data_IF_725908015462
#
_entry.id   IF_725908015462
#
_cell.length_a   1.000
_cell.length_b   1.000
_cell.length_c   1.000
_cell.angle_alpha   90.00
_cell.angle_beta   90.00
_cell.angle_gamma   90.00
#
_symmetry.space_group_name_H-M   'P 1'
#
loop_
_entity.id
_entity.type
_entity.pdbx_description
1 polymer ?
#
# COMPACT_ATOMS: atom_id res chain seq x y z
N UNK A 1 1.80 -34.77 -9.15
CA UNK A 1 0.94 -34.14 -10.43
C UNK A 1 0.77 -32.60 -9.78
N UNK A 2 1.17 -31.89 -10.67
CA UNK A 2 1.05 -30.56 -10.46
C UNK A 2 0.03 -29.70 -10.83
N UNK A 3 -0.23 -29.11 -9.28
CA UNK A 3 -1.32 -28.60 -8.59
C UNK A 3 -1.39 -27.53 -9.27
N UNK A 4 -2.35 -27.78 -10.39
CA UNK A 4 -2.42 -26.60 -11.18
C UNK A 4 -3.44 -25.44 -10.47
N UNK A 5 -2.84 -24.14 -10.41
CA UNK A 5 -3.54 -22.99 -9.23
C UNK A 5 -4.89 -22.84 -10.57
N UNK A 6 -6.11 -22.89 -9.73
CA UNK A 6 -7.58 -22.73 -10.08
C UNK A 6 -8.11 -21.44 -9.74
N UNK A 7 -8.02 -20.95 -8.60
CA UNK A 7 -8.76 -19.77 -8.12
C UNK A 7 -7.79 -18.61 -7.11
N UNK A 8 -7.24 -17.44 -7.17
CA UNK A 8 -6.84 -16.85 -6.32
C UNK A 8 -7.54 -15.82 -6.24
N UNK A 9 -7.67 -15.02 -4.77
CA UNK A 9 -7.72 -14.42 -4.69
C UNK A 9 -7.05 -12.55 -4.61
N UNK A 10 -7.16 -11.44 -4.98
CA UNK A 10 -6.50 -10.02 -4.28
C UNK A 10 -7.11 -9.17 -3.67
N UNK A 11 -6.35 -8.43 -2.87
CA UNK A 11 -6.83 -7.42 -2.02
C UNK A 11 -6.11 -6.32 -1.89
N UNK A 12 -6.37 -5.32 -1.53
CA UNK A 12 -5.33 -4.12 -0.81
C UNK A 12 -6.15 -4.11 0.29
N UNK A 13 -4.94 -3.54 1.15
CA UNK A 13 -4.81 -3.45 2.81
C UNK A 13 -3.68 -2.43 3.19
N UNK A 14 -4.12 -1.55 4.25
CA UNK A 14 -3.17 -0.29 4.65
C UNK A 14 -3.43 0.69 4.42
N UNK A 15 -3.03 1.48 4.13
CA UNK A 15 -3.09 2.71 3.48
C UNK A 15 -3.47 2.55 1.86
N UNK A 16 -3.94 3.24 0.86
CA UNK A 16 -4.47 3.37 -0.37
C UNK A 16 -2.60 4.13 -0.71
N UNK A 17 -2.29 3.41 -2.13
CA UNK A 17 -1.15 3.66 -2.40
C UNK A 17 -1.63 4.43 -4.24
N UNK A 18 -1.13 5.45 -4.84
CA UNK A 18 -0.92 5.30 -6.23
C UNK A 18 -0.67 4.33 -7.11
N UNK A 19 -1.47 3.80 -8.14
CA UNK A 19 -0.68 2.61 -8.65
C UNK A 19 -1.14 1.63 -7.45
N UNK A 20 -1.95 1.41 -7.26
CA UNK A 20 -2.85 0.17 -6.39
C UNK A 20 -3.70 -0.25 -7.19
N UNK A 21 -4.39 0.50 -8.29
CA UNK A 21 -5.53 -0.25 -9.40
C UNK A 21 -4.71 -0.61 -10.47
N UNK A 22 -3.57 -0.30 -10.86
CA UNK A 22 -3.08 -0.60 -12.06
C UNK A 22 -2.69 -2.14 -11.36
N UNK A 23 -2.22 -2.51 -10.48
CA UNK A 23 -1.40 -3.69 -9.62
C UNK A 23 -2.52 -4.61 -9.84
N UNK A 24 -3.81 -4.08 -9.02
CA UNK A 24 -5.12 -5.41 -9.08
C UNK A 24 -5.41 -5.43 -10.50
N UNK A 25 -5.47 -4.51 -11.51
CA UNK A 25 -5.79 -4.52 -13.09
C UNK A 25 -4.71 -5.88 -13.57
N UNK A 26 -3.00 -5.72 -13.01
CA UNK A 26 -2.61 -6.65 -13.65
C UNK A 26 -2.71 -7.76 -12.86
N UNK A 27 -2.57 -7.80 -11.98
CA UNK A 27 -3.18 -9.57 -11.06
C UNK A 27 -4.51 -10.12 -12.07
N UNK A 28 -5.72 -9.20 -11.83
CA UNK A 28 -6.56 -9.76 -13.00
C UNK A 28 -6.74 -10.24 -14.00
N UNK A 29 -5.62 -9.51 -15.06
CA UNK A 29 -5.93 -9.61 -16.39
C UNK A 29 -4.77 -10.60 -16.72
N UNK A 30 -3.96 -10.76 -16.04
CA UNK A 30 -2.60 -12.08 -15.39
C UNK A 30 -3.16 -13.82 -15.36
N UNK A 31 -4.50 -13.26 -14.61
CA UNK A 31 -5.18 -14.45 -13.75
C UNK A 31 -6.38 -14.84 -15.13
N UNK A 32 -6.90 -14.09 -16.02
CA UNK A 32 -7.71 -14.08 -16.72
C UNK A 32 -6.67 -14.35 -17.78
N UNK A 33 -5.74 -14.19 -18.42
CA UNK A 33 -5.31 -14.25 -19.42
C UNK A 33 -4.47 -16.18 -19.14
N UNK A 34 -4.02 -16.52 -17.90
CA UNK A 34 -4.17 -17.88 -17.74
C UNK A 34 -5.17 -18.72 -17.05
N UNK A 35 -6.04 -18.65 -17.66
CA UNK A 35 -7.80 -19.50 -16.86
C UNK A 35 -7.62 -19.60 -15.97
N UNK A 36 -6.80 -18.88 -14.64
CA UNK A 36 -7.27 -18.28 -13.34
C UNK A 36 -8.35 -17.58 -13.34
N UNK A 37 -9.47 -18.07 -12.22
CA UNK A 37 -10.65 -17.60 -11.95
C UNK A 37 -9.96 -16.33 -10.58
N UNK A 38 -10.21 -15.46 -10.73
CA UNK A 38 -9.88 -14.17 -9.53
C UNK A 38 -11.13 -13.73 -9.26
N UNK A 39 -10.64 -13.15 -7.28
CA UNK A 39 -12.03 -12.95 -6.93
C UNK A 39 -11.11 -11.83 -6.23
N UNK A 40 -11.67 -10.50 -6.35
CA UNK A 40 -11.34 -9.42 -5.61
C UNK A 40 -12.47 -9.13 -3.93
N UNK A 41 -11.30 -9.13 -3.30
CA UNK A 41 -11.81 -8.92 -1.64
C UNK A 41 -11.80 -7.39 -1.64
N UNK A 42 -13.12 -6.79 -1.21
CA UNK A 42 -13.22 -5.62 -0.85
C UNK A 42 -12.75 -5.27 1.03
N UNK A 43 -12.27 -4.27 1.09
CA UNK A 43 -11.97 -3.58 2.29
C UNK A 43 -10.93 -4.65 3.13
N UNK A 44 -10.29 -5.28 2.14
CA UNK A 44 -8.71 -6.04 2.44
C UNK A 44 -9.14 -7.12 3.42
N UNK A 45 -8.30 -7.09 4.14
CA UNK A 45 -8.31 -8.25 5.97
C UNK A 45 -9.95 -8.08 5.71
N UNK A 46 -10.64 -7.58 6.30
CA UNK A 46 -12.08 -6.90 6.69
C UNK A 46 -12.62 -8.08 6.20
N UNK A 47 -12.90 -7.64 5.09
CA UNK A 47 -13.28 -8.20 3.35
C UNK A 47 -13.40 -9.97 3.90
N UNK A 48 -11.84 -10.34 3.90
CA UNK A 48 -11.55 -11.71 4.18
C UNK A 48 -12.70 -12.28 5.87
N UNK A 49 -12.96 -11.92 6.92
CA UNK A 49 -13.76 -12.09 7.40
C UNK A 49 -15.37 -11.94 7.33
N UNK A 50 -15.70 -11.06 6.86
CA UNK A 50 -17.21 -10.73 6.95
C UNK A 50 -17.72 -11.48 5.22
N UNK A 51 -16.70 -12.10 4.23
CA UNK A 51 -17.36 -12.72 3.16
C UNK A 51 -17.42 -11.64 2.13
N UNK A 52 -16.87 -10.89 1.87
CA UNK A 52 -16.74 -9.59 1.12
C UNK A 52 -16.32 -9.83 -0.33
N UNK A 53 -16.57 -10.80 -0.71
CA UNK A 53 -15.89 -11.13 -2.46
C UNK A 53 -16.92 -10.90 -3.47
N UNK A 54 -16.06 -10.79 -4.82
CA UNK A 54 -16.45 -10.41 -5.88
C UNK A 54 -15.51 -10.98 -6.99
N UNK A 55 -15.99 -11.48 -7.50
CA UNK A 55 -15.99 -12.33 -8.98
C UNK A 55 -15.10 -11.43 -9.50
N UNK A 56 -13.90 -11.10 -10.06
CA UNK A 56 -13.29 -10.22 -10.87
C UNK A 56 -12.98 -10.88 -12.60
N UNK A 57 -13.47 -10.00 -13.82
CA UNK A 57 -13.12 -10.24 -15.03
C UNK A 57 -12.15 -9.04 -15.81
N UNK A 58 -11.99 -9.48 -17.10
CA UNK A 58 -11.53 -8.12 -17.86
C UNK A 58 -11.93 -6.68 -17.69
N UNK A 59 -13.48 -6.72 -18.05
CA UNK A 59 -14.25 -5.77 -18.33
C UNK A 59 -14.43 -4.87 -16.58
N UNK A 60 -14.12 -5.88 -15.83
CA UNK A 60 -14.56 -5.19 -13.85
C UNK A 60 -13.32 -4.46 -13.63
N UNK A 61 -12.21 -4.71 -14.52
CA UNK A 61 -10.61 -3.57 -14.11
C UNK A 61 -10.99 -2.90 -15.26
N UNK A 62 -11.44 -2.78 -16.36
CA UNK A 62 -11.50 -1.40 -17.31
C UNK A 62 -10.95 -0.33 -16.67
N UNK A 63 -10.50 0.10 -17.55
CA UNK A 63 -10.19 2.19 -17.00
C UNK A 63 -10.38 2.39 -15.73
N UNK A 64 -9.20 1.48 -14.88
CA UNK A 64 -9.01 2.11 -13.41
C UNK A 64 -7.59 2.43 -13.15
N UNK A 65 -6.81 2.13 -14.35
CA UNK A 65 -5.25 2.27 -14.60
C UNK A 65 -4.81 3.64 -14.05
N UNK A 66 -5.63 4.46 -14.19
CA UNK A 66 -5.40 6.22 -14.11
C UNK A 66 -6.40 6.84 -12.99
N UNK A 67 -7.10 5.79 -12.41
CA UNK A 67 -7.86 6.14 -11.02
C UNK A 67 -7.28 5.99 -10.00
N UNK A 68 -6.96 7.37 -8.98
CA UNK A 68 -5.97 7.05 -7.67
C UNK A 68 -7.19 6.29 -6.66
N UNK A 69 -6.44 5.90 -5.57
CA UNK A 69 -6.81 4.95 -4.52
C UNK A 69 -7.04 3.41 -5.24
N UNK A 70 -7.63 2.82 -4.40
CA UNK A 70 -8.38 1.55 -4.67
C UNK A 70 -9.95 0.82 -4.89
N UNK A 71 -10.21 0.73 -5.78
CA UNK A 71 -11.18 0.12 -6.04
C UNK A 71 -11.89 -1.17 -5.37
N UNK A 72 -11.04 -1.82 -4.97
CA UNK A 72 -11.46 -2.45 -3.47
C UNK A 72 -11.09 -2.35 -2.38
N UNK A 73 -11.40 -0.39 -2.12
CA UNK A 73 -11.02 -0.02 -0.66
C UNK A 73 -10.40 -0.90 0.24
N UNK A 74 -10.11 -0.52 1.43
CA UNK A 74 -9.14 -0.75 2.05
C UNK A 74 -9.65 -0.16 3.97
N UNK A 75 -9.65 -1.12 4.58
CA UNK A 75 -9.86 -1.14 6.15
C UNK A 75 -9.07 -1.52 6.91
N UNK A 76 -9.02 -1.11 7.93
CA UNK A 76 -8.05 -1.78 9.56
C UNK A 76 -8.88 -3.12 10.05
N UNK A 77 -8.53 -4.23 10.01
CA UNK A 77 -8.84 -5.52 10.91
C UNK A 77 -8.37 -5.33 11.79
N UNK A 78 -9.10 -5.17 13.28
CA UNK A 78 -8.85 -5.37 14.72
C UNK A 78 -8.86 -7.28 14.67
N UNK A 79 -9.55 -8.05 14.15
CA UNK A 79 -10.21 -9.04 14.42
C UNK A 79 -9.29 -9.94 13.94
N UNK A 80 -8.60 -9.50 12.34
CA UNK A 80 -7.41 -10.37 11.78
C UNK A 80 -6.25 -10.24 12.01
N UNK A 81 -6.25 -9.28 13.60
CA UNK A 81 -4.84 -9.92 13.94
C UNK A 81 -4.70 -10.85 15.38
N UNK A 82 -6.13 -11.39 15.43
CA UNK A 82 -6.22 -12.59 16.38
C UNK A 82 -6.16 -13.48 15.21
N UNK A 83 -6.04 -14.89 15.62
CA UNK A 83 -6.03 -16.50 15.42
C UNK A 83 -6.96 -16.71 15.14
N UNK A 84 -8.29 -16.58 15.93
CA UNK A 84 -9.87 -16.96 15.47
C UNK A 84 -10.11 -15.95 14.05
N UNK A 85 -10.04 -14.87 13.97
CA UNK A 85 -9.98 -14.03 12.57
C UNK A 85 -9.47 -14.53 11.18
N UNK A 86 -7.96 -14.68 11.40
CA UNK A 86 -7.33 -15.59 10.13
C UNK A 86 -8.63 -17.08 9.99
N UNK A 87 -8.67 -17.24 10.85
CA UNK A 87 -9.33 -18.64 10.98
C UNK A 87 -10.84 -18.82 10.07
N UNK A 88 -11.50 -17.78 10.49
CA UNK A 88 -12.42 -17.14 9.49
C UNK A 88 -12.15 -16.74 8.96
N UNK A 89 -11.35 -15.71 7.99
CA UNK A 89 -10.47 -15.51 6.96
C UNK A 89 -10.14 -16.83 5.97
N UNK A 90 -9.83 -18.30 6.46
CA UNK A 90 -9.13 -19.19 5.70
C UNK A 90 -10.85 -19.63 5.45
N UNK A 91 -11.77 -19.87 6.34
CA UNK A 91 -12.84 -20.77 6.52
C UNK A 91 -13.64 -20.05 5.18
N UNK A 92 -13.37 -18.45 4.96
CA UNK A 92 -14.41 -18.24 3.67
C UNK A 92 -13.33 -17.85 2.35
N UNK A 93 -12.07 -17.86 2.55
CA UNK A 93 -11.44 -18.41 1.44
C UNK A 93 -11.46 -19.73 0.56
N UNK A 94 -11.87 -20.67 1.83
CA UNK A 94 -12.22 -22.12 1.61
C UNK A 94 -13.67 -22.42 0.68
N UNK A 95 -14.50 -21.36 1.30
CA UNK A 95 -15.98 -21.49 0.33
C UNK A 95 -15.75 -21.25 -0.61
N UNK A 96 -15.35 -20.14 -0.84
CA UNK A 96 -14.57 -20.54 -2.57
C UNK A 96 -13.79 -20.76 -3.58
N UNK A 97 -13.37 -21.65 -2.46
CA UNK A 97 -12.26 -22.39 -2.90
C UNK A 97 -11.08 -21.71 -3.59
N UNK A 98 -10.47 -20.78 -2.97
CA UNK A 98 -9.20 -19.95 -3.74
C UNK A 98 -7.99 -20.45 -3.02
N UNK A 99 -7.02 -20.96 -3.71
CA UNK A 99 -5.98 -21.46 -3.51
C UNK A 99 -4.66 -20.62 -3.16
N UNK A 100 -4.69 -19.67 -3.63
CA UNK A 100 -3.89 -18.45 -3.60
C UNK A 100 -4.32 -16.99 -3.29
N UNK A 101 -3.37 -16.53 -2.53
CA UNK A 101 -4.14 -14.58 -1.90
C UNK A 101 -2.51 -13.60 -2.55
N UNK A 102 -2.63 -13.06 -3.66
CA UNK A 102 -2.43 -11.57 -3.54
C UNK A 102 -2.89 -10.62 -2.65
N UNK A 103 -1.63 -9.84 -2.05
CA UNK A 103 -2.00 -9.29 -1.12
C UNK A 103 -1.20 -7.91 -1.67
N UNK A 104 -1.85 -6.32 -1.76
CA UNK A 104 -1.04 -5.26 -2.17
C UNK A 104 -1.07 -4.23 -0.99
N UNK A 105 -0.12 -4.41 -0.32
CA UNK A 105 -0.31 -2.91 1.08
C UNK A 105 1.31 -3.05 1.43
N UNK A 106 0.99 -2.47 2.67
CA UNK A 106 2.70 -1.83 3.33
C UNK A 106 2.74 -3.08 4.54
N UNK A 107 4.16 -3.21 5.05
CA UNK A 107 4.78 -3.82 6.23
C UNK A 107 3.15 -4.99 6.81
N UNK A 108 2.90 -4.06 7.88
CA UNK A 108 1.24 -4.72 8.26
C UNK A 108 0.52 -6.02 7.27
N UNK A 109 0.44 -5.57 6.47
CA UNK A 109 -0.42 -6.20 5.00
C UNK A 109 0.70 -7.33 5.06
N UNK A 110 1.29 -7.43 4.64
CA UNK A 110 2.65 -8.36 3.93
C UNK A 110 2.56 -9.35 5.34
N UNK A 111 3.00 -8.83 6.59
CA UNK A 111 2.98 -9.51 7.82
C UNK A 111 1.74 -10.35 7.66
N UNK A 112 0.94 -10.19 8.00
CA UNK A 112 -0.77 -10.50 8.06
C UNK A 112 -0.48 -11.69 6.86
N UNK A 113 -0.50 -11.34 5.46
CA UNK A 113 -0.12 -12.27 4.29
C UNK A 113 0.87 -13.26 4.73
N UNK A 114 1.51 -13.10 5.66
CA UNK A 114 2.36 -14.18 5.97
C UNK A 114 2.16 -14.92 6.93
N UNK A 115 1.68 -14.54 8.26
CA UNK A 115 1.11 -15.36 9.00
C UNK A 115 -0.72 -16.40 8.02
N UNK A 116 -1.30 -15.87 8.07
CA UNK A 116 -1.96 -16.24 6.67
C UNK A 116 -1.39 -17.56 6.41
N UNK A 117 -0.73 -17.72 5.67
CA UNK A 117 0.33 -18.63 5.22
C UNK A 117 1.00 -19.57 5.96
N UNK A 118 1.60 -19.16 7.13
CA UNK A 118 2.19 -19.85 8.31
C UNK A 118 1.01 -21.08 8.89
N UNK A 119 -0.05 -20.12 9.12
CA UNK A 119 -1.01 -20.75 10.03
C UNK A 119 -1.94 -21.89 9.39
N UNK A 120 -2.18 -21.21 8.14
CA UNK A 120 -3.41 -21.83 7.56
C UNK A 120 -2.80 -22.58 6.06
N UNK A 121 -1.92 -22.73 5.50
CA UNK A 121 -0.99 -23.08 4.70
C UNK A 121 -1.51 -22.48 3.09
N UNK A 122 -2.49 -21.20 3.10
CA UNK A 122 -2.73 -20.41 1.84
C UNK A 122 -1.47 -19.66 1.37
N UNK A 123 -1.67 -20.12 0.12
CA UNK A 123 -0.08 -19.53 -0.98
C UNK A 123 0.05 -17.83 -1.15
N UNK A 124 0.72 -17.00 -0.16
CA UNK A 124 0.29 -15.93 -0.50
C UNK A 124 1.64 -14.74 -1.20
N UNK A 125 1.42 -13.88 -2.11
CA UNK A 125 2.25 -13.17 -2.57
C UNK A 125 2.00 -11.79 -2.46
N UNK A 126 2.88 -11.12 -1.77
CA UNK A 126 2.91 -10.08 -1.46
C UNK A 126 2.94 -8.43 -3.05
N UNK A 127 2.62 -7.73 -2.85
CA UNK A 127 2.80 -6.83 -3.38
C UNK A 127 3.19 -5.25 -2.86
N UNK A 128 4.18 -4.87 -2.84
CA UNK A 128 4.77 -3.88 -2.03
C UNK A 128 3.96 -2.27 -2.11
N UNK A 129 2.85 -2.11 -1.47
CA UNK A 129 2.03 -0.35 -1.70
C UNK A 129 1.87 0.25 -0.99
N UNK A 130 2.83 1.34 -0.45
CA UNK A 130 2.74 2.32 0.32
C UNK A 130 3.60 3.32 0.03
N UNK A 131 3.88 4.13 0.40
CA UNK A 131 4.18 5.78 0.04
C UNK A 131 4.90 5.56 0.84
N UNK A 132 5.02 5.60 2.48
CA UNK A 132 6.24 5.37 3.06
C UNK A 132 7.92 4.74 2.72
N UNK A 133 7.81 4.03 1.87
CA UNK A 133 9.00 2.89 0.89
C UNK A 133 9.89 2.68 2.09
N UNK A 134 9.14 1.86 3.11
CA UNK A 134 9.87 1.65 4.34
C UNK A 134 10.06 0.43 4.57
N UNK A 135 9.67 -0.67 3.08
CA UNK A 135 9.63 -2.12 3.36
C UNK A 135 11.40 -2.55 3.08
N UNK A 136 11.36 -3.12 3.62
CA UNK A 136 12.89 -4.02 3.23
C UNK A 136 13.07 -5.20 2.14
N UNK A 137 13.92 -5.08 1.20
CA UNK A 137 13.66 -6.13 0.39
C UNK A 137 13.11 -5.37 -1.10
N UNK A 138 13.26 -4.05 -0.94
CA UNK A 138 12.33 -3.36 -2.69
C UNK A 138 13.29 -2.05 -2.58
N UNK A 139 13.64 -1.70 -3.65
CA UNK A 139 14.45 -0.10 -3.84
C UNK A 139 12.93 1.02 -3.69
N UNK A 140 11.66 0.48 -4.24
CA UNK A 140 11.11 1.66 -4.78
C UNK A 140 9.44 0.92 -3.94
N UNK A 141 8.62 1.34 -3.11
CA UNK A 141 7.13 1.03 -3.37
C UNK A 141 6.38 1.36 -3.94
N UNK A 142 4.85 0.74 -4.60
CA UNK A 142 4.49 1.19 -5.48
C UNK A 142 3.73 2.21 -4.64
N UNK A 143 3.76 3.52 -5.41
CA UNK A 143 2.89 4.63 -4.84
C UNK A 143 4.15 5.76 -4.78
N UNK A 144 5.37 5.52 -4.15
CA UNK A 144 6.00 6.14 -3.72
C UNK A 144 6.04 7.27 -4.49
N UNK A 145 7.13 7.16 -5.52
CA UNK A 145 7.45 7.94 -6.54
C UNK A 145 6.34 9.41 -6.92
N UNK A 146 5.68 8.41 -7.16
CA UNK A 146 4.41 9.36 -7.67
C UNK A 146 3.58 10.34 -6.48
N UNK A 147 3.83 10.12 -4.85
CA UNK A 147 3.75 10.62 -3.60
C UNK A 147 4.92 11.63 -3.65
N UNK A 148 6.06 11.10 -4.30
CA UNK A 148 7.15 12.36 -4.29
C UNK A 148 7.34 13.35 -5.35
N UNK A 149 6.77 12.99 -6.35
CA UNK A 149 6.50 14.06 -7.52
C UNK A 149 5.55 15.01 -7.03
N UNK A 150 4.34 14.70 -6.43
CA UNK A 150 3.05 15.65 -6.07
C UNK A 150 3.65 16.20 -4.62
N UNK A 151 4.50 16.05 -3.83
CA UNK A 151 5.06 16.87 -3.05
C UNK A 151 5.89 17.84 -3.67
N UNK A 152 7.02 17.57 -4.34
CA UNK A 152 7.75 18.17 -5.20
C UNK A 152 6.77 19.21 -5.59
N UNK A 153 5.59 18.83 -6.67
CA UNK A 153 5.11 19.75 -7.47
C UNK A 153 4.90 20.79 -6.42
N UNK A 154 3.50 20.44 -5.26
CA UNK A 154 3.27 21.26 -4.28
C UNK A 154 4.15 22.56 -3.63
N UNK A 155 5.77 21.77 -3.60
CA UNK A 155 6.65 22.63 -2.90
C UNK A 155 6.80 23.75 -3.45
N UNK A 156 7.11 23.55 -4.61
CA UNK A 156 7.57 24.75 -6.04
C UNK A 156 6.34 25.54 -6.14
N UNK A 157 5.34 25.43 -6.28
CA UNK A 157 4.56 26.46 -6.10
C UNK A 157 4.61 27.34 -4.83
N UNK A 158 4.40 26.50 -3.49
CA UNK A 158 4.85 27.39 -2.22
C UNK A 158 5.83 28.30 -2.63
N UNK A 159 6.92 27.69 -2.97
CA UNK A 159 8.56 28.69 -2.99
C UNK A 159 8.16 29.73 -3.61
N UNK A 160 7.33 29.50 -4.97
CA UNK A 160 7.06 30.75 -6.02
C UNK A 160 6.45 32.11 -4.92
N UNK A 161 5.56 31.76 -3.76
CA UNK A 161 4.61 33.03 -3.16
C UNK A 161 5.81 33.06 -1.76
N UNK A 162 6.31 32.11 -1.26
CA UNK A 162 7.51 32.66 -0.34
C UNK A 162 8.47 33.64 -0.44
N UNK A 163 9.12 33.27 -1.78
CA UNK A 163 9.61 34.39 -2.38
C UNK A 163 9.81 35.93 -2.78
N UNK A 164 8.22 36.00 -3.06
CA UNK A 164 8.00 37.04 -3.59
C UNK A 164 7.18 38.37 -2.12
N UNK A 165 7.09 37.14 -1.08
CA UNK A 165 6.55 37.94 -0.35
C UNK A 165 7.54 37.74 1.24
N UNK A 166 9.02 37.03 0.98
CA UNK A 166 9.93 36.78 2.02
C UNK A 166 9.91 36.31 3.14
N UNK A 167 8.79 34.97 3.21
CA UNK A 167 8.17 34.16 3.64
C UNK A 167 8.82 33.03 4.13
N UNK A 168 8.59 32.31 5.42
CA UNK A 168 8.85 30.80 5.88
C UNK A 168 7.67 30.48 5.82
N UNK A 169 7.93 28.87 5.09
CA UNK A 169 7.03 28.16 5.08
C UNK A 169 7.60 26.47 5.96
N UNK A 170 6.55 26.38 6.84
CA UNK A 170 6.88 24.77 7.24
C UNK A 170 6.13 23.88 6.50
N UNK A 171 6.86 22.94 5.85
CA UNK A 171 5.65 22.02 4.94
C UNK A 171 5.49 20.57 5.52
N UNK A 172 4.48 20.16 6.00
CA UNK A 172 4.67 18.85 5.97
C UNK A 172 4.31 17.86 5.05
N UNK A 173 5.32 16.46 5.11
CA UNK A 173 4.80 15.82 3.96
C UNK A 173 4.25 14.35 4.95
N UNK A 174 3.80 13.58 4.33
CA UNK A 174 3.26 12.11 4.77
C UNK A 174 4.94 11.12 4.64
N UNK A 175 4.84 10.15 4.97
CA UNK A 175 6.15 9.41 5.22
C UNK A 175 6.39 8.35 6.39
N UNK A 176 5.24 8.86 7.75
CA UNK A 176 5.52 8.20 8.77
C UNK A 176 6.68 8.16 9.16
N UNK A 177 7.40 7.32 9.87
CA UNK A 177 8.82 7.17 10.79
C UNK A 177 10.07 7.32 9.67
N UNK A 178 9.80 7.26 8.41
CA UNK A 178 10.94 6.46 7.52
C UNK A 178 11.49 8.14 6.84
N UNK A 179 10.64 8.82 6.90
CA UNK A 179 10.98 10.28 6.41
C UNK A 179 11.51 10.59 5.03
N UNK A 180 11.60 9.28 4.27
CA UNK A 180 11.77 9.46 2.68
C UNK A 180 11.68 10.35 1.66
N UNK A 181 10.04 10.78 1.85
CA UNK A 181 9.36 11.75 1.34
C UNK A 181 9.80 13.02 1.93
N UNK A 182 10.25 13.61 2.61
CA UNK A 182 10.30 14.80 3.32
C UNK A 182 11.97 15.03 2.58
N UNK A 183 12.47 13.92 2.88
CA UNK A 183 14.14 14.02 2.43
C UNK A 183 14.31 14.69 0.99
N UNK A 184 13.77 13.01 0.03
CA UNK A 184 14.02 13.55 -1.01
C UNK A 184 12.74 14.24 -1.73
N UNK A 185 11.88 14.79 -1.36
CA UNK A 185 11.00 16.49 -1.60
C UNK A 185 11.97 17.14 -1.38
N UNK A 186 12.68 17.50 -0.43
CA UNK A 186 12.94 18.57 0.28
C UNK A 186 14.65 18.62 -0.68
N UNK A 187 15.24 17.89 -0.70
CA UNK A 187 16.43 17.86 -1.34
C UNK A 187 16.07 18.38 -3.08
N UNK A 188 14.72 17.60 -4.01
CA UNK A 188 14.50 17.72 -5.16
C UNK A 188 13.94 19.14 -5.22
N UNK A 189 13.26 19.92 -4.34
CA UNK A 189 12.52 21.19 -4.03
C UNK A 189 13.17 22.15 -4.06
N UNK A 190 15.00 21.39 -3.04
CA UNK A 190 15.45 22.48 -2.79
C UNK A 190 15.43 23.20 -2.08
N UNK A 191 14.67 23.19 -0.61
CA UNK A 191 14.44 23.34 0.20
C UNK A 191 15.55 23.74 0.86
N UNK A 192 15.28 24.81 2.21
CA UNK A 192 16.09 25.57 2.93
C UNK A 192 17.02 24.38 3.98
N UNK A 193 15.85 23.52 4.94
CA UNK A 193 15.96 22.65 5.27
C UNK A 193 15.28 21.73 5.76
N UNK A 194 15.44 20.54 6.03
CA UNK A 194 14.45 18.96 5.79
C UNK A 194 14.76 18.35 7.15
N UNK A 195 13.49 18.56 8.30
CA UNK A 195 13.53 17.84 9.57
C UNK A 195 13.00 16.35 8.88
N UNK A 196 13.18 15.22 9.11
CA UNK A 196 13.29 14.05 8.95
C UNK A 196 13.07 13.14 10.30
N UNK A 197 12.67 12.25 11.05
CA UNK A 197 12.39 11.77 12.00
C UNK A 197 13.88 10.68 12.33
N UNK A 198 14.41 10.86 13.53
CA UNK A 198 16.17 10.49 13.81
C UNK A 198 16.89 11.42 13.39
N UNK A 199 17.06 12.35 12.65
CA UNK A 199 17.71 13.23 12.10
C UNK A 199 18.04 14.87 12.44
N UNK A 200 16.83 15.00 14.08
CA UNK A 200 16.48 16.02 14.77
C UNK A 200 18.16 16.62 15.60
N UNK A 201 19.23 15.91 15.58
CA UNK A 201 20.63 16.29 15.94
C UNK A 201 21.33 17.67 14.90
N UNK A 202 20.44 17.60 14.07
CA UNK A 202 21.11 19.16 12.99
C UNK A 202 20.98 20.39 13.23
N UNK A 203 19.89 21.08 14.07
CA UNK A 203 18.68 22.17 14.37
C UNK A 203 19.13 22.27 15.88
N UNK A 204 20.47 23.63 15.81
CA UNK A 204 20.44 23.95 17.60
C UNK A 204 19.24 24.20 18.00
N UNK A 205 17.61 24.55 17.80
CA UNK A 205 16.41 24.52 18.33
C UNK A 205 15.58 23.52 18.13
N UNK A 206 16.07 22.43 17.96
CA UNK A 206 15.35 20.90 18.16
C UNK A 206 15.81 19.91 19.28
N UNK A 207 16.73 20.23 20.15
CA UNK A 207 17.46 19.61 21.20
C UNK A 207 16.53 19.20 21.63
N UNK A 208 15.80 19.69 22.79
CA UNK A 208 14.89 19.42 23.83
C UNK A 208 13.51 18.46 23.84
N UNK A 209 12.75 18.60 22.66
CA UNK A 209 11.33 18.47 22.83
C UNK A 209 11.09 16.88 21.49
N UNK A 210 11.45 16.48 20.99
CA UNK A 210 10.81 15.61 19.64
C UNK A 210 12.26 14.20 19.86
N UNK A 211 12.51 12.93 20.38
CA UNK A 211 11.91 11.97 20.31
C UNK A 211 11.77 10.90 21.16
#
# INVERSE_FOLDING_TARGET
MSNKLKKIGVLTSGGDAPGMNAAVRAVVRSAVYNNIDCFGIYKGFEGLIIDDFVKLNARGVNNIVNKGGTILKSARSLEFRTKEGRKKAKTNLDKYEIDSLVVIGGNGSLTGAMLLEEEHGIKTIGIPGTIDNDLVGTRCTLGYDTALNTAVNAIDKIRDTASSHNRLFFIEVMGKGSGHIALNAGIGAGAEEVLIPCLLYTSDAADDWFC
#
